data_IF_197736904515
#
_entry.id   IF_197736904515
#
_cell.length_a   1.000
_cell.length_b   1.000
_cell.length_c   1.000
_cell.angle_alpha   90.00
_cell.angle_beta   90.00
_cell.angle_gamma   90.00
#
_symmetry.space_group_name_H-M   'P 1'
#
loop_
_entity.id
_entity.type
_entity.pdbx_description
1 polymer ?
#
# COMPACT_ATOMS: atom_id res chain seq x y z
N UNK A 1 -26.84 -6.63 36.09
CA UNK A 1 -26.43 -7.25 35.29
C UNK A 1 -27.20 -6.94 33.88
N UNK A 2 -26.34 -5.92 33.27
CA UNK A 2 -26.56 -5.41 31.75
C UNK A 2 -25.84 -5.53 30.70
N UNK A 3 -26.52 -7.34 30.06
CA UNK A 3 -25.82 -7.99 29.03
C UNK A 3 -25.68 -7.44 27.82
N UNK A 4 -24.74 -6.41 27.20
CA UNK A 4 -24.76 -5.40 26.22
C UNK A 4 -24.18 -6.52 25.25
N UNK A 5 -25.01 -6.71 24.34
CA UNK A 5 -25.02 -7.88 23.17
C UNK A 5 -24.53 -7.14 22.42
N UNK A 6 -22.92 -7.09 22.12
CA UNK A 6 -22.42 -6.50 21.22
C UNK A 6 -22.74 -7.61 19.70
N UNK A 7 -23.52 -6.45 19.00
CA UNK A 7 -23.37 -6.90 17.39
C UNK A 7 -22.29 -7.17 17.06
N UNK A 8 -22.37 -8.61 16.26
CA UNK A 8 -21.00 -9.24 15.24
C UNK A 8 -21.14 -8.22 14.03
N UNK A 9 -21.11 -6.94 14.13
CA UNK A 9 -20.98 -6.51 12.51
C UNK A 9 -19.40 -7.37 11.83
N UNK A 10 -20.40 -8.67 11.54
CA UNK A 10 -19.12 -9.42 10.72
C UNK A 10 -19.13 -8.45 9.48
N UNK A 11 -18.10 -8.06 8.86
CA UNK A 11 -17.67 -7.31 7.87
C UNK A 11 -18.25 -8.14 7.11
N UNK A 12 -18.89 -7.49 5.58
CA UNK A 12 -19.22 -7.73 4.67
C UNK A 12 -18.11 -7.40 3.87
N UNK A 13 -17.40 -8.45 3.56
CA UNK A 13 -16.77 -9.07 2.23
C UNK A 13 -17.52 -8.85 0.65
N UNK A 14 -17.34 -8.00 0.46
CA UNK A 14 -18.31 -7.69 -0.75
C UNK A 14 -18.63 -9.06 -1.47
N UNK A 15 -20.03 -9.73 -1.73
CA UNK A 15 -19.89 -10.54 -2.27
C UNK A 15 -20.00 -10.31 -3.67
N UNK A 16 -19.15 -10.65 -4.20
CA UNK A 16 -18.48 -10.75 -5.98
C UNK A 16 -19.74 -11.73 -6.36
N UNK A 17 -20.09 -11.07 -7.66
CA UNK A 17 -21.25 -11.90 -8.42
C UNK A 17 -20.57 -12.93 -8.88
N UNK A 18 -20.09 -13.59 -8.16
CA UNK A 18 -20.14 -15.25 -8.94
C UNK A 18 -20.98 -15.65 -10.19
N UNK A 19 -20.93 -14.83 -11.03
CA UNK A 19 -22.17 -15.20 -12.32
C UNK A 19 -21.32 -16.37 -12.75
N UNK A 20 -21.98 -17.34 -13.48
CA UNK A 20 -21.87 -18.64 -13.66
C UNK A 20 -21.02 -19.26 -14.76
N UNK A 21 -19.75 -17.77 -14.79
CA UNK A 21 -18.81 -18.21 -15.61
C UNK A 21 -17.66 -17.34 -14.76
N UNK A 22 -16.66 -18.44 -13.65
CA UNK A 22 -15.95 -17.55 -13.18
C UNK A 22 -14.79 -16.89 -13.59
N UNK A 23 -15.47 -15.24 -13.78
CA UNK A 23 -14.87 -14.31 -14.72
C UNK A 23 -15.15 -13.04 -14.00
N UNK A 24 -14.10 -12.52 -13.24
CA UNK A 24 -13.91 -11.10 -12.81
C UNK A 24 -13.60 -9.91 -13.55
N UNK A 25 -14.51 -8.75 -13.43
CA UNK A 25 -14.31 -7.44 -14.47
C UNK A 25 -13.49 -6.52 -13.33
N UNK A 26 -12.36 -6.09 -13.88
CA UNK A 26 -11.65 -4.72 -13.91
C UNK A 26 -12.36 -3.82 -13.71
N UNK A 27 -12.74 -2.71 -12.41
CA UNK A 27 -13.73 -1.94 -12.25
C UNK A 27 -13.12 -0.61 -12.73
N UNK A 28 -11.49 -0.50 -13.00
CA UNK A 28 -11.11 0.65 -13.81
C UNK A 28 -11.02 0.52 -15.24
N UNK A 29 -10.58 -1.02 -15.41
CA UNK A 29 -10.33 -1.04 -16.90
C UNK A 29 -10.83 -2.19 -17.85
N UNK A 30 -12.16 -2.20 -17.03
CA UNK A 30 -13.07 -3.41 -17.27
C UNK A 30 -12.90 -4.39 -18.51
N UNK A 31 -11.24 -4.75 -18.36
CA UNK A 31 -10.86 -5.99 -18.84
C UNK A 31 -11.31 -7.55 -17.81
N UNK A 32 -11.92 -8.59 -18.71
CA UNK A 32 -12.00 -9.46 -17.97
C UNK A 32 -11.18 -10.76 -17.79
N UNK A 33 -11.19 -11.13 -16.44
CA UNK A 33 -9.95 -12.10 -16.16
C UNK A 33 -10.90 -12.97 -15.21
N UNK A 34 -10.33 -14.46 -15.96
CA UNK A 34 -10.86 -15.60 -14.68
C UNK A 34 -10.32 -16.01 -13.15
N UNK A 35 -11.34 -16.11 -12.32
CA UNK A 35 -10.96 -16.20 -11.05
C UNK A 35 -9.19 -16.93 -10.75
N UNK A 36 -8.99 -17.77 -11.65
CA UNK A 36 -8.16 -18.73 -11.48
C UNK A 36 -6.66 -18.30 -11.76
N UNK A 37 -6.86 -16.97 -12.37
CA UNK A 37 -5.43 -16.30 -12.68
C UNK A 37 -5.32 -14.74 -12.10
N UNK A 38 -6.41 -14.70 -10.76
CA UNK A 38 -6.15 -13.91 -10.00
C UNK A 38 -5.47 -14.25 -9.01
N UNK A 39 -3.82 -13.43 -8.29
CA UNK A 39 -3.39 -13.64 -7.09
C UNK A 39 -3.50 -12.41 -6.06
N UNK A 40 -4.26 -13.53 -4.86
CA UNK A 40 -4.22 -12.26 -3.81
C UNK A 40 -2.89 -11.39 -3.86
N UNK A 41 -3.31 -9.79 -3.45
CA UNK A 41 -2.04 -8.87 -2.92
C UNK A 41 -1.96 -9.12 -1.49
N UNK A 42 -1.27 -10.14 -0.88
CA UNK A 42 -0.79 -10.13 0.76
C UNK A 42 0.20 -9.27 1.24
N UNK A 43 0.12 -8.32 0.97
CA UNK A 43 1.02 -7.40 1.47
C UNK A 43 1.14 -7.50 3.28
N UNK A 44 1.83 -7.74 3.45
CA UNK A 44 2.05 -8.04 5.63
C UNK A 44 2.43 -6.10 5.55
N UNK A 45 1.38 -5.65 6.28
CA UNK A 45 1.65 -4.23 6.97
C UNK A 45 1.87 -4.64 8.11
N UNK A 46 3.77 -4.31 8.47
CA UNK A 46 4.25 -3.95 9.34
C UNK A 46 3.34 -3.74 10.47
N UNK A 47 2.70 -4.62 11.76
CA UNK A 47 1.61 -3.19 12.39
C UNK A 47 2.67 -3.21 13.59
N UNK A 48 3.57 -1.86 13.64
CA UNK A 48 3.94 -1.30 14.23
C UNK A 48 2.72 -0.98 15.51
N UNK A 49 2.64 -1.76 16.37
CA UNK A 49 1.46 -1.66 17.30
C UNK A 49 1.29 -2.74 17.88
N UNK A 50 2.50 -2.38 18.96
CA UNK A 50 2.58 -3.26 20.70
C UNK A 50 3.73 -2.67 21.48
N UNK A 51 3.79 -1.73 21.16
CA UNK A 51 4.39 -0.69 22.50
C UNK A 51 4.56 1.08 22.07
N UNK A 52 2.91 1.92 22.81
CA UNK A 52 3.43 3.18 23.04
C UNK A 52 4.60 3.93 22.25
N UNK A 53 4.45 5.22 22.01
CA UNK A 53 5.47 6.07 21.40
C UNK A 53 6.33 5.73 20.53
N UNK A 54 5.78 5.08 19.17
CA UNK A 54 6.44 5.80 18.11
C UNK A 54 6.60 6.51 16.75
N UNK A 55 6.79 7.67 17.58
CA UNK A 55 6.92 8.47 16.22
C UNK A 55 6.75 8.10 14.46
N UNK A 56 5.75 8.78 13.43
CA UNK A 56 5.75 8.32 12.46
C UNK A 56 6.90 9.30 11.88
N UNK A 57 8.58 8.16 11.73
CA UNK A 57 9.36 8.85 11.02
C UNK A 57 8.82 8.33 9.68
N UNK A 58 8.49 9.07 8.87
CA UNK A 58 8.33 9.25 7.48
C UNK A 58 9.65 8.53 6.94
N UNK A 59 9.07 7.28 6.67
CA UNK A 59 10.41 6.65 5.61
C UNK A 59 11.19 6.98 4.38
N UNK A 60 10.53 8.71 4.55
CA UNK A 60 11.29 9.69 3.62
C UNK A 60 12.86 10.13 3.95
N UNK A 61 12.50 10.00 5.72
CA UNK A 61 13.80 11.24 5.52
C UNK A 61 14.69 10.04 6.12
N UNK A 62 15.21 8.89 5.77
CA UNK A 62 16.73 7.75 6.09
C UNK A 62 17.14 7.80 4.31
N UNK A 63 15.98 8.21 3.28
CA UNK A 63 16.43 8.37 2.07
C UNK A 63 17.21 9.04 1.79
N UNK A 64 18.97 8.55 1.18
CA UNK A 64 19.86 9.52 0.64
C UNK A 64 19.29 9.75 -1.08
N UNK A 65 20.24 10.80 -1.55
CA UNK A 65 20.39 11.36 -2.73
C UNK A 65 21.84 10.46 -3.17
N UNK A 66 21.34 9.85 -4.64
CA UNK A 66 22.14 9.23 -5.22
C UNK A 66 22.66 9.77 -6.08
N UNK A 67 23.02 10.85 -6.33
CA UNK A 67 23.27 11.54 -7.69
C UNK A 67 24.07 12.56 -6.63
N UNK A 68 24.02 12.88 -5.67
CA UNK A 68 25.43 13.83 -5.04
C UNK A 68 26.76 12.71 -3.95
N UNK A 69 27.49 13.53 -3.81
CA UNK A 69 29.02 12.74 -3.00
C UNK A 69 28.06 13.06 -1.76
N UNK A 70 27.19 14.06 -1.25
CA UNK A 70 26.83 14.90 -0.13
C UNK A 70 26.28 13.82 0.81
N UNK A 71 25.96 12.82 0.45
CA UNK A 71 24.77 11.52 0.79
C UNK A 71 23.36 12.70 1.55
N UNK A 72 23.22 13.78 0.72
CA UNK A 72 21.80 14.51 1.56
C UNK A 72 20.65 13.77 1.17
N UNK A 73 20.03 13.82 2.25
CA UNK A 73 18.28 13.61 2.39
C UNK A 73 17.82 13.75 1.08
N UNK A 74 17.11 12.57 0.41
CA UNK A 74 15.81 12.57 -0.41
C UNK A 74 15.18 13.43 -0.39
N UNK A 75 14.43 14.83 -1.33
CA UNK A 75 13.28 15.19 -1.24
C UNK A 75 12.29 14.81 -2.42
N UNK A 76 13.01 14.02 -3.47
CA UNK A 76 11.98 13.85 -4.33
C UNK A 76 12.81 12.28 -5.25
N UNK A 77 11.55 11.84 -6.08
CA UNK A 77 12.23 10.93 -6.89
C UNK A 77 12.32 11.48 -8.48
N UNK A 78 13.11 10.99 -9.44
CA UNK A 78 13.53 11.01 -10.42
C UNK A 78 13.09 9.71 -11.67
N UNK A 79 11.65 10.07 -12.35
CA UNK A 79 11.26 9.44 -12.83
C UNK A 79 12.53 8.71 -13.67
N UNK A 80 13.22 9.73 -14.71
CA UNK A 80 13.96 9.63 -15.89
C UNK A 80 15.10 8.83 -15.24
N UNK A 81 15.78 8.80 -14.36
CA UNK A 81 17.63 8.59 -13.38
C UNK A 81 16.47 7.03 -12.98
N UNK A 82 15.28 6.27 -12.52
CA UNK A 82 15.07 6.25 -11.29
C UNK A 82 15.62 5.91 -10.05
N UNK A 83 16.05 7.12 -9.48
CA UNK A 83 16.58 7.05 -8.35
C UNK A 83 15.99 8.51 -7.46
N UNK A 84 16.68 8.05 -5.94
CA UNK A 84 16.18 9.44 -5.02
C UNK A 84 17.21 10.63 -5.34
N UNK A 85 16.74 12.04 -5.40
CA UNK A 85 17.41 13.06 -5.37
C UNK A 85 17.02 14.32 -4.49
N UNK A 86 18.30 14.92 -3.89
CA UNK A 86 17.99 15.97 -3.04
C UNK A 86 17.43 17.60 -4.31
N UNK A 87 16.91 18.41 -3.62
CA UNK A 87 16.27 19.59 -3.98
C UNK A 87 17.64 20.35 -5.04
N UNK A 88 19.21 20.18 -4.57
CA UNK A 88 20.25 20.63 -5.26
C UNK A 88 20.69 19.63 -6.95
N UNK A 89 19.81 18.34 -7.12
CA UNK A 89 19.83 17.82 -7.68
C UNK A 89 18.67 17.27 -8.77
N UNK A 90 17.91 18.13 -8.44
CA UNK A 90 16.79 18.53 -9.39
C UNK A 90 17.17 19.42 -10.19
N UNK A 91 17.13 18.26 -11.50
CA UNK A 91 17.85 19.54 -12.93
C UNK A 91 17.01 18.52 -14.30
#
# INVERSE_FOLDING_TARGET
>A
MSSRQRRSEGGQYLSWPTGENNVVVCPVCRVHCHANNLIENQFLLEVSGSSSEANATDPSSDLKCTSCHENSPATSWCVECSEYICDGCVQ
#
